data_IF_375268497490
#
_entry.id   IF_375268497490
#
_cell.length_a   1.000
_cell.length_b   1.000
_cell.length_c   1.000
_cell.angle_alpha   90.00
_cell.angle_beta   90.00
_cell.angle_gamma   90.00
#
_symmetry.space_group_name_H-M   'P 1'
#
loop_
_entity.id
_entity.type
_entity.pdbx_description
1 polymer ?
#
# COMPACT_ATOMS: atom_id res chain seq x y z
N UNK A 1 -11.43 3.45 -21.15
CA UNK A 1 -11.04 2.85 -19.64
C UNK A 1 -9.42 1.99 -19.70
N UNK A 2 -8.63 2.47 -19.39
CA UNK A 2 -7.30 1.44 -19.78
C UNK A 2 -7.61 0.91 -18.30
N UNK A 3 -6.94 -0.40 -17.93
CA UNK A 3 -6.92 -1.09 -17.29
C UNK A 3 -5.53 -0.93 -16.82
N UNK A 4 -5.36 -0.70 -15.30
CA UNK A 4 -3.71 -0.57 -14.80
C UNK A 4 -3.91 -2.40 -14.44
N UNK A 5 -2.41 -2.67 -14.50
CA UNK A 5 -2.21 -4.43 -14.45
C UNK A 5 -2.60 -4.36 -12.59
N UNK A 6 -3.30 -5.05 -12.33
CA UNK A 6 -3.40 -4.95 -10.87
C UNK A 6 -3.37 -7.02 -10.20
N UNK A 7 -3.48 -6.68 -9.40
CA UNK A 7 -3.32 -8.19 -8.26
C UNK A 7 -4.07 -8.19 -7.01
N UNK A 8 -4.88 -9.39 -6.87
CA UNK A 8 -6.03 -9.23 -5.83
C UNK A 8 -5.06 -10.50 -4.89
N UNK A 9 -4.72 -9.87 -3.94
CA UNK A 9 -4.15 -10.82 -3.10
C UNK A 9 -4.84 -10.94 -1.60
N UNK A 10 -5.29 -12.27 -0.74
CA UNK A 10 -5.65 -12.63 0.29
C UNK A 10 -4.49 -12.30 1.50
N UNK A 11 -4.74 -12.15 3.04
CA UNK A 11 -4.13 -12.21 3.89
C UNK A 11 -5.12 -12.76 4.82
N UNK A 12 -4.05 -12.89 6.20
CA UNK A 12 -5.03 -13.07 7.25
C UNK A 12 -4.59 -11.06 7.88
N UNK A 13 -3.66 -10.46 7.39
CA UNK A 13 -3.29 -9.37 7.86
C UNK A 13 -4.37 -8.59 7.13
N UNK A 14 -4.88 -8.54 6.31
CA UNK A 14 -6.11 -7.67 5.90
C UNK A 14 -7.93 -8.20 5.74
N UNK A 15 -8.60 -6.55 6.22
CA UNK A 15 -9.57 -6.69 6.45
C UNK A 15 -10.38 -8.25 5.75
N UNK A 16 -10.10 -7.68 4.14
CA UNK A 16 -10.70 -8.79 2.57
C UNK A 16 -9.51 -8.99 1.85
N UNK A 17 -9.91 -9.27 0.53
CA UNK A 17 -9.44 -9.66 -0.33
C UNK A 17 -8.71 -8.06 -0.79
N UNK A 18 -7.44 -7.95 -0.65
CA UNK A 18 -6.74 -6.25 -1.10
C UNK A 18 -6.44 -6.68 -2.97
N UNK A 19 -7.33 -6.07 -3.32
CA UNK A 19 -6.72 -5.23 -4.95
C UNK A 19 -5.64 -4.46 -4.95
N UNK A 20 -4.15 -4.65 -5.44
CA UNK A 20 -3.26 -3.72 -5.57
C UNK A 20 -2.98 -3.72 -6.88
N UNK A 21 -2.40 -2.43 -7.14
CA UNK A 21 -2.03 -1.71 -8.42
C UNK A 21 -0.38 -2.34 -8.24
N UNK A 22 -0.01 -3.06 -10.26
CA UNK A 22 1.32 -2.86 -9.91
C UNK A 22 2.12 -1.77 -10.61
N UNK A 23 3.14 -0.84 -10.02
CA UNK A 23 3.60 -0.14 -10.77
C UNK A 23 5.14 0.18 -10.12
N UNK A 24 5.25 -0.36 -11.52
CA UNK A 24 7.13 -0.17 -11.55
C UNK A 24 7.79 0.90 -11.14
N UNK A 25 7.59 2.04 -11.67
CA UNK A 25 7.99 3.49 -10.95
C UNK A 25 7.76 4.00 -9.44
N UNK A 26 6.95 3.02 -8.91
CA UNK A 26 6.58 2.89 -7.51
C UNK A 26 7.99 3.03 -7.03
N UNK A 27 8.87 3.61 -5.79
CA UNK A 27 9.55 2.82 -5.28
C UNK A 27 9.59 2.42 -3.94
N UNK A 28 8.26 2.25 -3.74
CA UNK A 28 8.29 1.80 -2.39
C UNK A 28 6.41 1.24 -2.79
N UNK A 29 6.25 0.14 -1.47
CA UNK A 29 4.56 -1.18 -1.73
C UNK A 29 3.73 0.25 -0.54
N UNK A 30 2.70 0.50 -1.24
CA UNK A 30 1.51 1.25 -0.70
C UNK A 30 0.53 0.33 -0.03
N UNK A 31 -0.14 1.00 1.02
CA UNK A 31 -1.40 0.03 1.24
C UNK A 31 -2.64 1.49 2.25
N UNK A 32 -3.84 1.28 2.02
CA UNK A 32 -4.62 2.06 2.87
C UNK A 32 -4.79 1.68 4.06
N UNK A 33 -5.36 2.56 5.31
CA UNK A 33 -5.28 1.73 6.42
C UNK A 33 -6.29 0.98 6.70
N UNK A 34 -7.52 1.53 6.15
CA UNK A 34 -8.81 0.22 6.37
C UNK A 34 -8.61 -0.93 5.31
N UNK A 35 -7.90 -1.42 4.65
CA UNK A 35 -6.99 -2.39 3.90
C UNK A 35 -6.72 -3.60 4.96
N UNK A 36 -6.09 -3.23 6.11
CA UNK A 36 -5.18 -3.82 7.42
C UNK A 36 -6.10 -4.06 8.48
N UNK A 37 -6.51 -5.44 8.93
CA UNK A 37 -6.74 -6.10 10.40
C UNK A 37 -5.93 -5.82 11.43
N UNK A 38 -6.29 -4.73 11.70
CA UNK A 38 -5.75 -4.43 13.75
C UNK A 38 -3.88 -4.30 13.41
N UNK A 39 -3.59 -2.89 12.87
CA UNK A 39 -2.31 -2.79 11.96
C UNK A 39 -1.81 -2.41 12.87
N UNK A 40 -0.17 -3.49 14.01
CA UNK A 40 0.52 -2.08 14.22
C UNK A 40 1.84 -1.58 13.20
N UNK A 41 1.29 -0.26 13.56
CA UNK A 41 2.06 0.48 12.61
C UNK A 41 3.18 1.24 13.55
N UNK A 42 4.67 1.05 12.63
CA UNK A 42 5.41 1.32 13.19
C UNK A 42 5.81 3.23 12.66
N UNK A 43 5.18 4.32 13.63
CA UNK A 43 4.97 5.36 13.52
C UNK A 43 6.22 6.24 13.30
N UNK A 44 7.90 6.00 13.63
CA UNK A 44 8.74 6.56 13.74
C UNK A 44 9.03 6.41 11.98
N UNK A 45 8.75 5.28 11.65
CA UNK A 45 8.95 4.68 10.57
C UNK A 45 7.88 5.21 9.35
N UNK A 46 7.83 6.73 9.15
CA UNK A 46 7.29 7.51 8.60
C UNK A 46 7.83 8.40 7.63
N UNK A 47 7.09 8.95 6.31
CA UNK A 47 7.74 9.64 5.44
C UNK A 47 6.23 10.82 4.50
N UNK A 48 6.74 11.63 3.69
CA UNK A 48 5.76 12.20 2.64
C UNK A 48 5.94 12.30 1.57
N UNK A 49 5.24 11.81 0.77
CA UNK A 49 4.79 11.11 -0.68
C UNK A 49 4.68 12.24 -1.45
N UNK A 50 5.53 12.63 -2.86
CA UNK A 50 5.24 13.39 -3.29
C UNK A 50 4.93 12.91 -4.87
N UNK A 51 3.54 12.34 -5.31
CA UNK A 51 3.30 12.11 -6.70
C UNK A 51 2.34 13.07 -7.63
N UNK A 52 1.93 12.90 -8.55
CA UNK A 52 0.81 13.67 -9.31
C UNK A 52 0.33 14.40 -8.69
N UNK A 53 -0.34 14.14 -7.58
CA UNK A 53 -1.57 14.94 -6.92
C UNK A 53 -1.05 16.04 -6.14
N UNK A 54 -1.61 17.09 -6.42
CA UNK A 54 -1.16 18.88 -5.92
C UNK A 54 -0.72 18.42 -4.48
N UNK A 55 -1.43 17.61 -3.86
CA UNK A 55 -1.24 18.06 -1.89
C UNK A 55 -0.12 16.68 -1.69
N UNK A 56 0.87 16.72 -1.23
CA UNK A 56 1.56 15.54 -0.66
C UNK A 56 0.83 14.86 0.43
N UNK A 57 1.18 13.50 0.76
CA UNK A 57 0.78 12.51 1.12
C UNK A 57 1.62 12.10 1.78
N UNK A 58 1.52 11.97 3.32
CA UNK A 58 1.95 12.03 4.68
C UNK A 58 1.87 10.52 4.77
N UNK A 59 2.57 9.38 4.75
CA UNK A 59 2.19 8.45 5.70
C UNK A 59 2.39 7.92 7.44
N UNK A 60 0.97 7.09 7.88
CA UNK A 60 0.44 7.17 8.62
C UNK A 60 2.13 6.15 9.74
N UNK A 61 2.79 5.63 8.31
CA UNK A 61 4.27 4.64 9.24
C UNK A 61 4.23 3.42 8.28
N UNK A 62 4.97 2.71 8.72
CA UNK A 62 5.00 1.26 8.21
C UNK A 62 4.70 0.25 9.05
N UNK A 63 4.55 -1.00 7.98
CA UNK A 63 4.25 -2.65 8.36
C UNK A 63 4.73 -3.25 7.84
N UNK A 64 5.90 -4.61 8.38
CA UNK A 64 6.17 -5.43 7.44
C UNK A 64 5.27 -6.72 7.77
N UNK A 65 4.87 -7.42 6.96
CA UNK A 65 3.87 -8.92 6.80
C UNK A 65 4.44 -9.68 5.94
N UNK A 66 3.81 -10.93 6.30
CA UNK A 66 3.67 -11.97 4.96
C UNK A 66 2.68 -11.82 4.19
N UNK A 67 2.79 -11.96 3.29
CA UNK A 67 2.33 -12.16 2.10
C UNK A 67 2.85 -12.89 0.78
N UNK A 68 1.99 -13.68 0.77
CA UNK A 68 2.53 -15.09 -0.85
C UNK A 68 3.86 -15.56 0.18
N UNK A 69 4.33 -15.95 1.44
CA UNK A 69 5.27 -16.20 1.33
C UNK A 69 6.50 -15.54 1.49
N UNK A 70 6.20 -14.27 1.17
CA UNK A 70 7.53 -13.13 1.22
C UNK A 70 7.50 -12.32 2.55
N UNK A 71 8.23 -11.69 3.09
CA UNK A 71 8.24 -10.55 3.80
C UNK A 71 8.56 -9.82 2.89
N UNK A 72 7.23 -8.31 3.42
CA UNK A 72 6.91 -7.03 2.53
C UNK A 72 6.89 -6.18 3.55
N UNK A 73 7.44 -5.04 3.40
CA UNK A 73 7.16 -3.63 3.48
C UNK A 73 6.12 -2.91 3.21
N UNK A 74 5.50 -2.46 3.68
CA UNK A 74 4.36 -1.24 3.29
C UNK A 74 4.58 0.03 4.07
N UNK A 75 4.27 0.84 3.26
CA UNK A 75 3.62 2.24 3.82
C UNK A 75 2.09 2.34 4.17
N UNK A 76 1.70 2.72 4.78
CA UNK A 76 0.33 2.95 5.49
C UNK A 76 0.12 4.62 5.07
N UNK A 77 -0.68 4.44 3.74
CA UNK A 77 -1.09 5.87 3.55
C UNK A 77 -2.84 5.78 4.02
N UNK A 78 -3.73 7.40 4.15
CA UNK A 78 -4.97 7.20 4.58
C UNK A 78 -6.21 7.17 3.36
N UNK A 79 -6.78 6.29 3.71
CA UNK A 79 -7.76 6.18 3.00
C UNK A 79 -8.09 7.38 1.87
N UNK A 80 -8.03 8.21 1.36
CA UNK A 80 -8.94 9.47 1.08
C UNK A 80 -7.57 9.74 -0.51
N UNK A 81 -6.57 8.86 -0.13
CA UNK A 81 -5.94 9.48 -1.41
C UNK A 81 -6.45 8.85 -2.67
N UNK A 82 -5.69 9.29 -4.08
CA UNK A 82 -6.55 9.10 -5.45
C UNK A 82 -5.90 7.94 -5.94
N UNK A 83 -6.25 6.90 -5.79
CA UNK A 83 -6.51 5.76 -6.61
C UNK A 83 -7.03 4.55 -6.21
N UNK A 84 -7.64 4.32 -7.01
CA UNK A 84 -9.06 3.42 -6.82
C UNK A 84 -8.66 1.60 -6.49
N UNK A 85 -7.60 1.51 -5.92
CA UNK A 85 -6.72 0.26 -5.45
C UNK A 85 -6.49 0.59 -4.22
N UNK A 86 -6.30 -0.97 -3.42
CA UNK A 86 -6.21 -0.75 -1.61
C UNK A 86 -4.73 -0.44 -1.66
N UNK A 87 -3.60 -0.57 -2.52
CA UNK A 87 -2.94 -0.25 -2.57
C UNK A 87 -1.83 -0.14 -4.00
N UNK A 88 -0.72 -0.31 -3.57
CA UNK A 88 0.49 -0.02 -5.26
C UNK A 88 1.57 -0.80 -4.75
N UNK A 89 1.74 -1.84 -5.47
CA UNK A 89 3.12 -2.65 -5.31
C UNK A 89 4.12 -2.27 -6.12
N UNK A 90 5.17 -2.24 -5.88
CA UNK A 90 6.48 -2.20 -6.20
C UNK A 90 6.60 -3.24 -7.14
N UNK A 91 7.95 -3.08 -8.32
CA UNK A 91 7.80 -4.44 -8.98
C UNK A 91 9.18 -5.43 -8.12
N UNK A 92 9.27 -4.79 -7.55
CA UNK A 92 10.24 -5.89 -6.41
C UNK A 92 9.69 -6.98 -5.39
N UNK A 93 8.18 -6.77 -5.21
CA UNK A 93 7.26 -7.51 -4.54
C UNK A 93 7.63 -9.24 -4.83
#
# INVERSE_FOLDING_TARGET
>A
MILLPSIKISSNKFNDICEFMIDSDSSVNLIKFNSLNNPAIDTEDNFTLRGLAHTPVKTFGSITMEVLKRIVKFYVVPDNITFQYHGILDTEF
#
